data_IF_134930411299
#
_entry.id   IF_134930411299
#
_cell.length_a   1.000
_cell.length_b   1.000
_cell.length_c   1.000
_cell.angle_alpha   90.00
_cell.angle_beta   90.00
_cell.angle_gamma   90.00
#
_symmetry.space_group_name_H-M   'P 1'
#
loop_
_entity.id
_entity.type
_entity.pdbx_description
1 polymer ?
#
# COMPACT_ATOMS: atom_id res chain seq x y z
N UNK A 1 -23.71 -3.22 27.26
CA UNK A 1 -22.83 -3.94 26.41
C UNK A 1 -21.88 -3.29 25.88
N UNK A 2 -20.59 -3.47 25.68
CA UNK A 2 -19.57 -3.15 24.81
C UNK A 2 -20.20 -3.86 23.36
N UNK A 3 -21.06 -3.43 22.41
CA UNK A 3 -20.81 -3.76 21.15
C UNK A 3 -19.40 -4.03 19.90
N UNK A 4 -19.22 -5.25 20.07
CA UNK A 4 -17.89 -5.81 19.87
C UNK A 4 -17.82 -5.22 18.16
N UNK A 5 -16.87 -5.03 17.85
CA UNK A 5 -16.95 -4.32 16.49
C UNK A 5 -16.76 -5.73 15.54
N UNK A 6 -17.30 -5.55 14.05
CA UNK A 6 -17.57 -6.76 13.46
C UNK A 6 -16.66 -6.47 12.30
N UNK A 7 -16.18 -7.77 11.95
CA UNK A 7 -15.02 -7.69 10.71
C UNK A 7 -15.41 -8.75 9.57
N UNK A 8 -15.02 -8.26 8.29
CA UNK A 8 -14.89 -9.69 7.44
C UNK A 8 -13.51 -9.86 7.52
N UNK A 9 -13.33 -11.62 6.91
CA UNK A 9 -12.17 -11.63 6.24
C UNK A 9 -12.44 -11.79 4.75
N UNK A 10 -11.72 -11.44 4.08
CA UNK A 10 -10.87 -11.71 2.95
C UNK A 10 -9.70 -12.35 2.35
N UNK A 11 -9.98 -13.48 1.92
CA UNK A 11 -8.91 -14.55 1.40
C UNK A 11 -8.84 -14.85 0.33
N UNK A 12 -8.01 -15.25 -0.75
CA UNK A 12 -7.39 -15.23 -1.69
C UNK A 12 -6.74 -16.77 -1.57
N UNK A 13 -7.08 -17.52 -2.57
CA UNK A 13 -6.07 -19.12 -2.26
C UNK A 13 -6.33 -19.65 -4.05
N UNK A 14 -5.35 -19.90 -4.09
CA UNK A 14 -5.58 -21.39 -5.36
C UNK A 14 -5.41 -22.83 -4.85
N UNK A 15 -5.26 -22.81 -3.84
CA UNK A 15 -4.81 -24.18 -3.29
C UNK A 15 -5.36 -24.88 -2.15
N UNK A 16 -6.78 -24.40 -2.39
CA UNK A 16 -8.61 -24.89 -1.24
C UNK A 16 -8.37 -26.08 -1.64
N UNK A 17 -8.10 -26.47 -2.66
CA UNK A 17 -8.55 -27.90 -3.53
C UNK A 17 -7.87 -29.10 -3.62
N UNK A 18 -6.23 -27.98 -3.27
CA UNK A 18 -5.23 -28.94 -3.00
C UNK A 18 -4.39 -29.48 -2.05
N UNK A 19 -5.04 -28.54 -0.96
CA UNK A 19 -4.25 -28.53 0.36
C UNK A 19 -5.08 -27.55 1.65
N UNK A 20 -6.46 -28.27 1.46
CA UNK A 20 -7.50 -27.55 2.25
C UNK A 20 -7.25 -27.02 3.52
N UNK A 21 -6.37 -28.08 4.23
CA UNK A 21 -5.27 -27.83 6.02
C UNK A 21 -4.64 -26.88 5.96
N UNK A 22 -3.97 -26.62 4.94
CA UNK A 22 -3.16 -25.08 4.54
C UNK A 22 -4.19 -23.90 4.37
N UNK A 23 -5.45 -23.50 3.60
CA UNK A 23 -6.54 -23.01 3.59
C UNK A 23 -6.55 -22.90 5.13
N UNK A 24 -7.52 -23.65 5.94
CA UNK A 24 -8.19 -23.79 6.64
C UNK A 24 -6.96 -23.06 7.87
N UNK A 25 -6.09 -23.32 7.97
CA UNK A 25 -4.87 -22.84 9.07
C UNK A 25 -4.59 -21.16 8.91
N UNK A 26 -4.95 -20.62 7.67
CA UNK A 26 -4.83 -19.48 6.98
C UNK A 26 -5.79 -18.28 7.76
N UNK A 27 -7.19 -19.18 7.46
CA UNK A 27 -8.40 -18.70 7.84
C UNK A 27 -8.27 -18.45 9.61
N UNK A 28 -7.88 -19.35 10.35
CA UNK A 28 -8.16 -19.49 11.42
C UNK A 28 -7.02 -18.24 12.17
N UNK A 29 -5.83 -18.05 11.55
CA UNK A 29 -4.91 -17.47 11.98
C UNK A 29 -5.43 -16.11 11.65
N UNK A 30 -5.93 -15.55 10.33
CA UNK A 30 -6.76 -14.48 10.22
C UNK A 30 -7.64 -14.05 11.16
N UNK A 31 -8.68 -15.12 11.84
CA UNK A 31 -9.71 -14.70 12.44
C UNK A 31 -8.96 -14.55 14.17
N UNK A 32 -7.78 -15.27 14.39
CA UNK A 32 -7.13 -14.88 16.02
C UNK A 32 -6.81 -13.36 15.35
N UNK A 33 -6.11 -13.51 14.73
CA UNK A 33 -5.66 -11.65 14.25
C UNK A 33 -6.66 -10.68 14.79
N UNK A 34 -7.67 -10.65 14.13
CA UNK A 34 -8.68 -10.04 14.02
C UNK A 34 -9.74 -10.29 15.49
N UNK A 35 -9.76 -11.24 15.97
CA UNK A 35 -9.80 -10.92 17.55
C UNK A 35 -9.02 -10.67 18.41
N UNK A 36 -7.62 -10.83 18.08
CA UNK A 36 -6.59 -10.24 19.06
C UNK A 36 -6.82 -8.53 18.75
N UNK A 37 -6.91 -7.68 17.80
CA UNK A 37 -7.06 -6.49 17.11
C UNK A 37 -8.79 -6.20 18.12
N UNK A 38 -9.34 -7.10 18.49
CA UNK A 38 -10.47 -6.79 19.05
C UNK A 38 -11.64 -6.81 18.62
N UNK A 39 -12.15 -6.94 17.10
CA UNK A 39 -13.31 -7.38 16.46
C UNK A 39 -13.73 -8.75 16.43
N UNK A 40 -14.47 -9.51 16.03
CA UNK A 40 -15.41 -10.76 15.40
C UNK A 40 -15.42 -10.85 14.48
N UNK A 41 -15.00 -11.46 13.70
CA UNK A 41 -15.62 -12.19 12.50
C UNK A 41 -16.66 -12.81 12.25
N UNK A 42 -17.83 -11.96 11.40
CA UNK A 42 -18.84 -12.45 11.14
C UNK A 42 -19.09 -13.11 9.86
N UNK A 43 -17.98 -12.73 8.79
CA UNK A 43 -18.34 -13.02 7.41
C UNK A 43 -16.81 -13.64 6.60
N UNK A 44 -16.37 -14.73 6.04
CA UNK A 44 -15.65 -14.62 5.37
C UNK A 44 -16.00 -15.27 3.88
N UNK A 45 -14.89 -14.27 3.10
CA UNK A 45 -15.44 -14.05 1.35
C UNK A 45 -14.12 -15.09 0.73
N UNK A 46 -13.76 -15.66 -0.07
CA UNK A 46 -12.47 -16.66 -0.61
C UNK A 46 -13.15 -16.77 -1.99
N UNK A 47 -12.16 -16.03 -2.62
CA UNK A 47 -11.91 -16.15 -3.73
C UNK A 47 -10.74 -17.16 -4.27
N UNK A 48 -11.14 -18.23 -5.22
CA UNK A 48 -9.87 -19.03 -6.05
C UNK A 48 -9.15 -18.29 -7.41
N UNK A 49 -9.33 -17.23 -7.46
CA UNK A 49 -8.85 -16.51 -8.79
C UNK A 49 -8.73 -14.96 -8.44
N UNK A 50 -7.36 -14.71 -8.91
CA UNK A 50 -7.04 -13.06 -8.55
C UNK A 50 -7.62 -12.82 -10.04
N UNK A 51 -8.41 -13.22 -10.91
CA UNK A 51 -8.74 -12.52 -11.96
C UNK A 51 -10.14 -11.69 -11.70
N UNK A 52 -9.78 -10.27 -12.20
CA UNK A 52 -11.49 -9.44 -12.47
C UNK A 52 -12.56 -10.06 -11.91
N UNK A 53 -12.80 -10.95 -13.27
CA UNK A 53 -13.41 -11.68 -13.59
C UNK A 53 -14.22 -12.64 -12.62
N UNK A 54 -13.40 -13.40 -12.15
CA UNK A 54 -13.25 -14.21 -11.47
C UNK A 54 -13.27 -14.24 -9.84
N UNK A 55 -13.75 -12.63 -9.10
CA UNK A 55 -13.38 -12.34 -7.91
C UNK A 55 -14.80 -11.82 -7.27
N UNK A 56 -15.66 -13.28 -7.81
CA UNK A 56 -17.17 -12.87 -6.94
C UNK A 56 -17.56 -12.61 -5.75
N UNK A 57 -16.52 -13.35 -4.73
CA UNK A 57 -16.92 -12.77 -3.04
C UNK A 57 -16.03 -11.67 -2.98
N UNK A 58 -14.98 -11.05 -3.52
CA UNK A 58 -14.52 -9.89 -3.08
C UNK A 58 -15.34 -8.77 -3.78
N UNK A 59 -16.27 -8.69 -4.94
CA UNK A 59 -17.34 -7.75 -5.13
C UNK A 59 -18.81 -8.27 -4.10
N UNK A 60 -19.16 -9.02 -3.80
CA UNK A 60 -19.43 -9.44 -2.52
C UNK A 60 -19.60 -8.61 -1.87
N UNK A 61 -18.34 -8.78 -1.17
CA UNK A 61 -17.80 -8.12 0.07
C UNK A 61 -17.72 -6.63 -0.13
N UNK A 62 -17.39 -6.06 -1.45
CA UNK A 62 -17.68 -4.46 -1.79
C UNK A 62 -19.29 -3.85 -1.92
N UNK A 63 -19.86 -4.73 -1.88
CA UNK A 63 -21.29 -4.61 -2.15
C UNK A 63 -22.18 -4.08 -0.73
N UNK A 64 -21.28 -4.92 0.06
CA UNK A 64 -21.88 -5.27 1.74
C UNK A 64 -20.89 -4.54 3.08
N UNK A 65 -20.03 -3.82 2.29
CA UNK A 65 -18.54 -3.26 3.36
C UNK A 65 -18.86 -2.64 4.18
N UNK A 66 -20.29 -1.59 3.99
CA UNK A 66 -20.97 -1.14 5.69
C UNK A 66 -21.69 -1.85 6.02
N UNK A 67 -21.18 -3.10 6.56
CA UNK A 67 -21.87 -3.92 7.64
C UNK A 67 -21.05 -4.36 7.99
N UNK A 68 -19.51 -3.76 8.14
CA UNK A 68 -18.52 -3.99 8.91
C UNK A 68 -17.71 -2.96 9.06
N UNK A 69 -16.87 -3.12 10.38
CA UNK A 69 -16.01 -2.01 10.66
C UNK A 69 -14.38 -2.11 10.21
N UNK A 70 -14.51 -3.55 10.46
CA UNK A 70 -13.08 -3.95 9.72
C UNK A 70 -12.73 -4.97 8.48
N UNK A 71 -12.02 -4.76 7.75
CA UNK A 71 -11.70 -6.02 6.75
C UNK A 71 -10.37 -6.54 7.05
N UNK A 72 -9.72 -7.68 7.49
CA UNK A 72 -8.74 -8.78 7.50
C UNK A 72 -8.01 -9.33 6.37
N UNK A 73 -7.16 -9.24 5.81
CA UNK A 73 -6.66 -9.55 5.17
C UNK A 73 -5.18 -10.47 5.38
N UNK A 74 -4.72 -11.33 4.61
CA UNK A 74 -3.32 -11.79 4.46
C UNK A 74 -2.10 -10.83 4.02
N UNK A 75 -2.54 -10.64 2.90
CA UNK A 75 -1.64 -9.70 2.03
C UNK A 75 -2.62 -8.84 1.30
N UNK A 76 -2.08 -7.76 0.78
CA UNK A 76 -3.08 -6.58 0.16
C UNK A 76 -2.62 -6.74 -1.17
N UNK A 77 -1.94 -7.69 -1.92
CA UNK A 77 -1.71 -8.67 -3.13
C UNK A 77 -3.56 -9.16 -3.34
N UNK A 78 -3.87 -9.86 -2.17
CA UNK A 78 -5.13 -10.26 -2.65
C UNK A 78 -5.98 -9.28 -3.02
N UNK A 79 -6.01 -8.12 -2.39
CA UNK A 79 -6.89 -7.02 -2.74
C UNK A 79 -6.60 -6.66 -4.39
N UNK A 80 -5.27 -6.33 -4.49
CA UNK A 80 -5.33 -6.14 -6.38
C UNK A 80 -3.83 -6.60 -6.53
N UNK A 81 -3.08 -6.91 -7.68
CA UNK A 81 -1.90 -6.76 -8.07
C UNK A 81 -0.93 -5.93 -8.10
N UNK A 82 -1.96 -4.82 -8.86
CA UNK A 82 -1.26 -3.58 -8.93
C UNK A 82 -1.65 -2.31 -7.74
N UNK A 83 -0.26 -1.70 -7.61
CA UNK A 83 -0.23 -0.85 -6.27
C UNK A 83 -1.53 0.19 -6.30
N UNK A 84 -1.83 1.14 -7.38
CA UNK A 84 -2.28 1.48 -8.01
C UNK A 84 -4.21 1.65 -7.15
N UNK A 85 -4.16 0.32 -8.12
CA UNK A 85 -6.05 -0.08 -7.86
C UNK A 85 -6.20 -0.65 -6.20
N UNK A 86 -5.21 -1.20 -5.81
CA UNK A 86 -5.13 -1.58 -4.26
C UNK A 86 -4.82 -0.56 -3.37
N UNK A 87 -4.51 0.62 -3.43
CA UNK A 87 -4.29 1.54 -2.71
C UNK A 87 -5.63 2.23 -2.78
N UNK A 88 -6.07 2.79 -4.20
CA UNK A 88 -7.19 3.34 -4.41
C UNK A 88 -8.87 2.44 -3.61
N UNK A 89 -8.67 0.98 -3.95
CA UNK A 89 -9.71 0.82 -2.79
C UNK A 89 -9.57 0.43 -1.50
N UNK A 90 -8.50 0.48 -1.32
CA UNK A 90 -8.48 0.37 0.45
C UNK A 90 -8.67 1.96 1.18
N UNK A 91 -8.46 3.35 0.08
CA UNK A 91 -8.76 4.21 0.27
C UNK A 91 -10.27 4.80 0.42
N UNK A 92 -11.22 4.24 -0.67
CA UNK A 92 -12.46 4.49 -1.09
C UNK A 92 -13.03 3.18 0.83
N UNK A 93 -12.32 2.38 0.67
CA UNK A 93 -13.20 1.95 2.02
C UNK A 93 -12.56 2.50 3.29
N UNK A 94 -11.65 2.89 3.15
CA UNK A 94 -11.39 3.30 4.99
C UNK A 94 -11.87 4.85 4.68
N UNK A 95 -12.29 5.84 3.69
CA UNK A 95 -13.59 6.83 3.71
C UNK A 95 -15.09 6.38 3.52
N UNK A 96 -15.17 5.61 3.95
CA UNK A 96 -16.56 4.55 4.16
C UNK A 96 -16.17 4.45 5.57
N UNK A 97 -15.47 4.39 6.39
CA UNK A 97 -15.44 4.26 8.21
C UNK A 97 -14.70 2.93 8.52
N UNK A 98 -14.29 1.85 7.31
CA UNK A 98 -14.07 0.63 7.29
C UNK A 98 -12.01 0.22 7.87
N UNK A 99 -11.84 -0.09 8.59
CA UNK A 99 -10.12 -0.35 8.95
C UNK A 99 -9.91 -1.43 8.52
N UNK A 100 -8.92 -1.27 7.79
CA UNK A 100 -8.35 -2.71 6.94
C UNK A 100 -6.47 -2.69 7.51
N UNK A 101 -6.57 -4.31 7.48
CA UNK A 101 -5.72 -4.54 8.45
C UNK A 101 -4.81 -5.56 7.34
N UNK A 102 -4.13 -6.05 7.10
CA UNK A 102 -2.69 -7.20 6.51
C UNK A 102 -1.86 -7.54 7.49
N UNK A 103 -2.05 -9.11 7.81
CA UNK A 103 -0.89 -9.49 8.47
C UNK A 103 0.27 -9.38 8.57
N UNK A 104 0.36 -9.67 6.76
CA UNK A 104 1.92 -9.58 6.22
C UNK A 104 2.11 -7.79 6.16
N UNK A 105 1.57 -7.27 5.76
CA UNK A 105 1.85 -5.75 4.84
C UNK A 105 1.50 -4.47 6.06
N UNK A 106 1.21 -4.79 7.08
CA UNK A 106 0.97 -3.93 8.10
C UNK A 106 -0.64 -3.23 7.82
N UNK A 107 -0.82 -2.22 8.25
CA UNK A 107 -1.77 -0.68 8.17
C UNK A 107 -1.59 0.33 7.42
N UNK A 108 -1.90 0.64 6.14
CA UNK A 108 -2.02 1.96 5.47
C UNK A 108 -3.04 2.72 6.08
N UNK A 109 -2.95 4.08 6.65
CA UNK A 109 -3.80 4.72 6.32
C UNK A 109 -3.90 6.13 5.53
N UNK A 110 -4.80 6.79 5.08
CA UNK A 110 -4.85 7.90 4.41
C UNK A 110 -5.01 8.92 5.70
N UNK A 111 -4.72 9.97 5.73
CA UNK A 111 -4.56 11.17 6.70
C UNK A 111 -3.72 12.41 6.28
N UNK A 112 -4.76 13.55 6.43
CA UNK A 112 -3.66 15.10 6.02
C UNK A 112 -2.62 15.03 6.24
N UNK A 113 -1.89 15.71 5.29
CA UNK A 113 -0.52 15.83 5.31
C UNK A 113 -0.23 17.13 5.84
N UNK A 114 1.04 16.51 6.97
CA UNK A 114 1.41 17.90 7.72
C UNK A 114 2.66 19.18 7.07
N UNK A 115 1.90 19.49 6.39
CA UNK A 115 2.18 20.75 5.43
C UNK A 115 2.78 21.99 5.91
N UNK A 116 2.21 21.68 7.11
CA UNK A 116 3.05 22.54 8.14
C UNK A 116 4.28 22.59 9.03
N UNK A 117 4.52 20.85 9.13
CA UNK A 117 5.32 21.07 9.27
C UNK A 117 7.09 21.04 9.05
N UNK A 118 7.71 20.93 9.51
CA UNK A 118 9.32 20.61 8.61
C UNK A 118 9.92 19.43 8.48
N UNK A 119 9.95 19.36 7.30
CA UNK A 119 10.33 17.37 7.27
C UNK A 119 11.46 17.18 6.35
N UNK A 120 12.18 16.74 6.63
CA UNK A 120 13.25 16.00 5.69
C UNK A 120 12.94 14.89 4.92
N UNK A 121 12.77 15.26 3.57
CA UNK A 121 11.97 14.77 2.35
C UNK A 121 13.23 13.81 1.28
N UNK A 122 13.30 12.48 0.99
CA UNK A 122 13.75 12.04 -0.48
C UNK A 122 12.77 11.97 -1.09
N UNK A 123 12.87 12.63 -2.78
CA UNK A 123 11.61 12.31 -3.69
C UNK A 123 12.46 10.88 -4.46
N UNK A 124 11.61 10.25 -4.57
CA UNK A 124 11.46 9.03 -5.83
C UNK A 124 10.98 9.04 -7.28
N UNK A 125 11.57 8.63 -8.00
CA UNK A 125 10.85 8.28 -9.88
C UNK A 125 11.56 7.28 -10.02
N UNK A 126 10.67 6.43 -10.27
CA UNK A 126 11.39 4.94 -11.20
C UNK A 126 10.21 5.37 -12.64
N UNK A 127 11.42 5.67 -13.66
CA UNK A 127 10.80 5.47 -15.33
C UNK A 127 10.62 4.27 -15.25
N UNK A 128 9.35 3.70 -16.63
CA UNK A 128 9.28 2.40 -17.11
C UNK A 128 9.63 2.44 -18.57
N UNK A 129 11.00 2.50 -19.19
CA UNK A 129 11.24 3.39 -20.18
C UNK A 129 12.74 2.90 -20.74
N UNK A 130 13.44 4.00 -21.54
CA UNK A 130 14.64 4.06 -22.11
C UNK A 130 15.23 5.17 -21.08
N UNK A 131 16.73 5.18 -21.11
CA UNK A 131 17.49 6.05 -20.74
C UNK A 131 17.42 7.67 -21.36
N UNK A 132 17.05 7.39 -22.25
CA UNK A 132 16.92 8.83 -23.06
C UNK A 132 15.30 9.37 -22.92
N UNK A 133 14.33 8.63 -22.97
CA UNK A 133 13.08 9.19 -21.88
C UNK A 133 13.54 9.77 -20.85
N UNK A 134 14.08 8.86 -20.06
CA UNK A 134 14.67 9.64 -18.71
C UNK A 134 15.06 10.55 -18.39
N UNK A 135 15.99 10.90 -18.86
CA UNK A 135 16.95 12.31 -19.36
C UNK A 135 16.11 13.06 -19.53
N UNK A 136 14.36 13.30 -20.10
CA UNK A 136 13.68 14.13 -20.25
C UNK A 136 12.70 14.28 -19.41
N UNK A 137 12.18 13.05 -18.70
CA UNK A 137 10.85 13.35 -17.27
C UNK A 137 11.69 13.52 -16.60
N UNK A 138 13.13 13.12 -16.04
CA UNK A 138 13.72 13.73 -14.25
C UNK A 138 13.40 14.97 -14.26
N UNK A 139 14.24 16.35 -15.22
CA UNK A 139 13.88 17.89 -14.86
C UNK A 139 12.43 17.78 -14.31
N UNK A 140 11.22 17.54 -15.32
CA UNK A 140 10.32 18.21 -15.31
C UNK A 140 9.38 17.82 -14.12
N UNK A 141 9.93 16.14 -13.26
CA UNK A 141 9.16 16.09 -11.98
C UNK A 141 10.01 17.02 -10.75
N UNK A 142 11.63 16.73 -11.37
CA UNK A 142 11.56 17.60 -10.30
C UNK A 142 11.33 18.73 -9.67
N UNK A 143 11.22 19.76 -10.75
CA UNK A 143 10.53 21.06 -11.27
C UNK A 143 9.15 20.96 -10.09
N UNK A 144 8.31 20.34 -10.67
CA UNK A 144 7.20 19.72 -10.26
C UNK A 144 7.34 19.56 -8.79
N UNK A 145 8.20 18.67 -8.19
CA UNK A 145 8.41 18.68 -7.00
C UNK A 145 8.99 19.57 -5.74
N UNK A 146 9.97 20.53 -6.67
CA UNK A 146 10.63 21.25 -5.78
C UNK A 146 9.05 22.63 -6.04
N UNK A 147 8.24 22.83 -6.84
CA UNK A 147 7.24 24.15 -7.00
C UNK A 147 6.14 23.33 -6.00
N UNK A 148 5.76 22.30 -5.55
CA UNK A 148 5.69 21.78 -4.77
C UNK A 148 5.45 21.58 -3.28
N UNK A 149 6.99 21.82 -2.99
CA UNK A 149 7.56 21.41 -1.84
C UNK A 149 7.79 23.41 -1.04
N UNK A 150 8.23 24.33 -2.26
CA UNK A 150 8.26 25.50 -2.28
C UNK A 150 6.76 26.54 -1.81
N UNK A 151 5.68 25.62 -2.11
CA UNK A 151 4.38 26.57 -2.55
C UNK A 151 3.55 26.23 -1.47
N UNK A 152 3.49 25.13 -0.95
CA UNK A 152 2.94 24.04 -0.18
C UNK A 152 3.35 23.37 0.97
N UNK A 153 4.37 23.56 1.32
CA UNK A 153 4.89 22.75 2.66
C UNK A 153 5.87 23.27 3.15
N UNK A 154 6.42 23.14 4.27
CA UNK A 154 7.42 23.89 4.93
C UNK A 154 8.32 22.41 4.51
N UNK A 155 8.24 21.17 4.05
CA UNK A 155 9.57 19.81 3.72
C UNK A 155 10.14 20.99 2.66
N UNK A 156 11.29 19.91 2.72
CA UNK A 156 12.91 20.24 2.25
C UNK A 156 13.49 19.30 1.89
N UNK A 157 13.49 19.00 0.82
CA UNK A 157 14.27 18.19 -0.31
C UNK A 157 15.92 17.62 -0.13
N UNK A 158 16.25 16.50 0.98
CA UNK A 158 17.29 16.48 0.60
C UNK A 158 18.22 15.69 -0.10
N UNK A 159 17.48 14.94 -0.71
CA UNK A 159 17.87 13.56 -1.75
C UNK A 159 16.78 13.46 -2.57
N UNK A 160 17.56 12.80 -4.03
CA UNK A 160 16.46 12.87 -4.99
C UNK A 160 17.20 11.32 -5.38
N UNK A 161 16.16 10.35 -5.81
CA UNK A 161 16.80 9.05 -6.08
C UNK A 161 15.72 8.63 -7.74
N UNK A 162 16.50 8.24 -8.57
CA UNK A 162 16.16 7.98 -10.29
C UNK A 162 16.33 6.64 -10.19
N UNK A 163 15.12 5.54 -10.70
CA UNK A 163 15.48 4.16 -11.45
C UNK A 163 14.80 4.26 -12.51
N UNK A 164 15.77 3.60 -13.72
CA UNK A 164 15.02 3.40 -14.91
C UNK A 164 14.61 1.90 -14.68
N UNK A 165 13.62 1.40 -15.00
CA UNK A 165 13.36 -0.48 -15.28
C UNK A 165 12.59 -0.62 -16.25
N UNK A 166 13.18 -1.36 -17.34
CA UNK A 166 12.67 -2.41 -18.45
C UNK A 166 11.92 -3.16 -18.29
N UNK A 167 12.13 -3.49 -16.88
CA UNK A 167 11.22 -5.15 -16.94
C UNK A 167 10.42 -5.06 -15.74
N UNK A 168 10.23 -4.03 -15.21
CA UNK A 168 9.69 -3.66 -13.59
C UNK A 168 10.13 -4.67 -12.48
N UNK A 169 11.66 -4.87 -12.85
CA UNK A 169 11.81 -5.55 -11.55
C UNK A 169 12.53 -5.25 -10.36
N UNK A 170 11.78 -5.48 -9.11
CA UNK A 170 12.11 -5.18 -7.88
C UNK A 170 14.34 -4.85 -8.04
N UNK A 171 14.48 -5.88 -8.44
CA UNK A 171 16.16 -5.71 -8.36
C UNK A 171 16.49 -4.83 -9.36
N UNK A 172 16.07 -4.34 -10.13
CA UNK A 172 16.48 -3.18 -11.05
C UNK A 172 16.37 -2.01 -10.36
N UNK A 173 15.84 -2.03 -9.53
CA UNK A 173 15.54 -0.73 -8.74
C UNK A 173 16.54 -0.23 -7.19
N UNK A 174 18.00 0.50 -8.04
CA UNK A 174 19.01 0.48 -7.54
C UNK A 174 19.36 1.43 -6.24
N UNK A 175 18.97 2.17 -6.84
CA UNK A 175 18.65 4.10 -6.43
C UNK A 175 17.07 3.88 -5.12
N UNK A 176 16.48 3.01 -5.21
CA UNK A 176 15.29 2.47 -4.25
C UNK A 176 16.22 1.71 -3.06
N UNK A 177 16.94 1.16 -3.29
CA UNK A 177 17.96 0.40 -2.19
C UNK A 177 18.01 0.99 -1.51
N UNK A 178 19.59 2.15 -2.39
CA UNK A 178 20.03 3.08 -1.92
C UNK A 178 19.07 4.15 -0.91
N UNK A 179 18.40 4.55 -1.12
CA UNK A 179 17.29 5.11 -0.52
C UNK A 179 17.06 4.59 0.76
N UNK A 180 16.87 3.29 0.54
CA UNK A 180 16.43 2.82 1.59
C UNK A 180 17.59 2.17 3.35
N UNK A 181 18.47 1.85 2.32
CA UNK A 181 19.96 2.34 3.18
C UNK A 181 19.88 3.59 3.86
N UNK A 182 19.52 4.57 3.22
CA UNK A 182 19.78 5.61 3.97
C UNK A 182 18.64 6.91 4.32
N UNK A 183 17.19 5.66 4.57
CA UNK A 183 16.49 5.96 5.14
C UNK A 183 15.89 7.12 6.38
N UNK A 184 17.05 6.53 7.64
CA UNK A 184 17.01 7.81 8.65
C UNK A 184 17.26 9.04 8.53
N UNK A 185 17.87 9.24 7.25
CA UNK A 185 17.59 10.78 6.99
C UNK A 185 17.19 11.30 6.82
N UNK A 186 15.62 10.35 6.37
CA UNK A 186 14.26 11.37 6.17
C UNK A 186 13.46 10.80 6.94
N UNK A 187 12.25 12.15 6.91
CA UNK A 187 11.03 11.94 7.41
C UNK A 187 10.16 11.02 6.56
N UNK A 188 9.95 11.37 5.33
CA UNK A 188 8.75 11.67 4.58
C UNK A 188 9.50 11.30 3.14
N UNK A 189 8.89 10.25 1.97
CA UNK A 189 9.01 9.78 0.66
C UNK A 189 8.03 10.79 0.16
N UNK A 190 9.01 11.51 -0.88
CA UNK A 190 7.62 12.15 -2.16
C UNK A 190 7.69 11.54 -3.31
N UNK A 191 6.60 11.04 -3.70
CA UNK A 191 6.32 10.33 -5.22
C UNK A 191 5.36 11.09 -5.87
N UNK A 192 5.34 10.67 -7.16
CA UNK A 192 4.13 11.52 -8.08
C UNK A 192 3.28 10.63 -7.66
N UNK A 193 3.18 9.76 -7.73
CA UNK A 193 1.90 8.45 -7.53
C UNK A 193 2.76 6.99 -7.35
N UNK A 194 2.01 6.19 -6.18
CA UNK A 194 2.18 5.13 -5.62
C UNK A 194 3.08 4.22 -6.78
N UNK A 195 2.43 4.67 -7.73
CA UNK A 195 3.36 3.17 -8.50
C UNK A 195 4.70 3.47 -9.12
N UNK A 196 5.20 5.18 -9.05
CA UNK A 196 6.60 5.17 -8.78
C UNK A 196 7.61 4.66 -7.83
N UNK A 197 6.91 3.94 -7.12
CA UNK A 197 7.79 3.12 -5.63
C UNK A 197 7.45 1.91 -5.97
N UNK A 198 6.58 0.86 -6.68
CA UNK A 198 6.46 -0.44 -7.35
C UNK A 198 4.62 -0.40 -8.03
N UNK A 199 5.05 -0.39 -9.53
CA UNK A 199 3.39 -1.03 -9.75
C UNK A 199 3.01 -2.32 -8.98
N UNK A 200 3.89 -2.82 -8.91
CA UNK A 200 3.13 -4.47 -7.74
C UNK A 200 2.92 -3.91 -6.60
N UNK A 201 1.68 -4.50 -6.21
CA UNK A 201 1.14 -4.31 -4.58
C UNK A 201 2.27 -5.35 -3.92
N UNK A 202 2.66 -6.53 -4.32
CA UNK A 202 3.45 -7.34 -3.74
C UNK A 202 5.12 -6.38 -3.18
N UNK A 203 5.79 -5.87 -4.12
CA UNK A 203 7.20 -5.14 -4.12
C UNK A 203 6.52 -4.24 -3.61
N UNK A 204 5.86 -3.19 -3.82
CA UNK A 204 5.42 -1.80 -3.55
C UNK A 204 5.13 -2.16 -1.39
N UNK A 205 4.66 -3.43 -0.91
CA UNK A 205 4.43 -3.92 0.36
C UNK A 205 5.45 -4.40 1.03
N UNK A 206 6.61 -4.78 -0.29
CA UNK A 206 7.85 -5.19 0.25
C UNK A 206 8.90 -3.97 0.47
N UNK A 207 8.83 -2.99 -0.34
CA UNK A 207 9.53 -1.95 -0.07
C UNK A 207 9.53 -1.34 1.03
N UNK A 208 7.99 -0.80 0.85
CA UNK A 208 7.49 -0.15 2.46
C UNK A 208 7.52 -0.63 3.51
N UNK A 209 7.83 -2.34 4.17
CA UNK A 209 8.22 -2.64 5.14
C UNK A 209 9.81 -2.35 5.49
N UNK A 210 10.57 -1.93 4.24
CA UNK A 210 11.88 -2.05 4.07
C UNK A 210 12.37 -0.19 4.64
N UNK A 211 11.69 0.11 3.84
CA UNK A 211 11.58 1.38 3.88
C UNK A 211 10.99 2.36 5.49
N UNK A 212 10.22 2.12 6.11
CA UNK A 212 9.28 2.18 7.23
C UNK A 212 9.09 3.59 7.36
N UNK A 213 9.22 4.82 5.75
CA UNK A 213 8.54 6.15 6.04
C UNK A 213 7.32 6.25 5.81
N UNK A 214 6.46 7.32 5.76
CA UNK A 214 5.06 7.63 5.56
C UNK A 214 5.57 8.10 3.99
N UNK A 215 4.82 7.97 3.09
CA UNK A 215 4.81 8.85 1.77
C UNK A 215 3.66 9.61 1.39
N UNK A 216 4.14 10.64 0.84
CA UNK A 216 3.36 11.70 0.15
C UNK A 216 3.68 11.08 -1.24
N UNK A 217 2.16 10.98 -2.09
CA UNK A 217 1.83 11.29 -3.43
C UNK A 217 0.85 12.40 -3.72
N UNK A 218 1.89 12.78 -4.80
CA UNK A 218 1.10 13.88 -5.28
C UNK A 218 -0.35 13.44 -6.07
N UNK A 219 -0.62 12.62 -6.42
CA UNK A 219 -1.95 11.83 -6.86
C UNK A 219 -2.80 11.53 -5.96
N UNK A 220 -2.53 10.53 -4.74
CA UNK A 220 -3.07 9.84 -4.09
C UNK A 220 -2.96 10.51 -2.79
N UNK A 221 -1.98 11.62 -2.08
CA UNK A 221 -1.98 12.09 -0.71
C UNK A 221 -1.35 11.45 0.02
N UNK A 222 -1.49 12.15 1.37
CA UNK A 222 -0.71 11.16 2.29
C UNK A 222 -0.84 9.82 2.61
N UNK A 223 0.18 9.13 2.76
CA UNK A 223 -0.12 7.94 3.26
C UNK A 223 0.67 6.91 4.46
N UNK A 224 0.02 7.08 5.33
CA UNK A 224 0.92 6.47 6.21
C UNK A 224 0.93 5.13 6.81
N UNK A 225 2.11 4.75 6.94
CA UNK A 225 2.42 3.30 7.18
C UNK A 225 2.88 3.00 8.80
N UNK A 226 2.05 1.77 9.21
CA UNK A 226 1.96 1.28 10.37
C UNK A 226 2.40 -0.27 10.73
N UNK A 227 3.14 -0.60 10.75
CA UNK A 227 3.40 -2.43 11.37
C UNK A 227 2.15 -3.17 11.99
N UNK A 228 1.91 -4.11 11.33
CA UNK A 228 1.05 -4.52 11.89
C UNK A 228 1.32 -4.99 13.60
N UNK A 229 0.56 -4.79 14.43
CA UNK A 229 0.43 -5.33 15.91
C UNK A 229 0.91 -6.63 16.17
#
# INVERSE_FOLDING_TARGET
MITKKKAAIYHFTNESKRRPKIYINQLETLREYAESAGFVVTDIYCDMSLKRSERIEFDHFLANSNRYDALFTKDFYHISKNTGECMRIIQQLQDSGLQIYSIKNGIFTWEDAPFDNPLRTATYTCHFGTLNEMKEVIPVRNDIFTLFTNKKTNWTVIDQYYDVSFRQKYSEQIQMQELIANRDKYDLLLVHNLNNVHWRTSNFCQIQRQLQLDIYSLQEGFLKYRRSL
#
